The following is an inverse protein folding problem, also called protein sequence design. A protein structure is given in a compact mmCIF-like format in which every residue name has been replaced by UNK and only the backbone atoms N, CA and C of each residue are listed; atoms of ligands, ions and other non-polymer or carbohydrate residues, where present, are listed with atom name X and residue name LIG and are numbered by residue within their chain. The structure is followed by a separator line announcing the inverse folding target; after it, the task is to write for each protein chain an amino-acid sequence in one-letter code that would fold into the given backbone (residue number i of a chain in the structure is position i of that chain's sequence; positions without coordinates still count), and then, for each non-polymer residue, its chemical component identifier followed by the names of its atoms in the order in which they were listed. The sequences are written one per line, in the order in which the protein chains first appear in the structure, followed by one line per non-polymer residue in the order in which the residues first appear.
data_IF_086147121727
#
_entry.id   IF_086147121727
#
_cell.length_a   1.000
_cell.length_b   1.000
_cell.length_c   1.000
_cell.angle_alpha   90.00
_cell.angle_beta   90.00
_cell.angle_gamma   90.00
#
_symmetry.space_group_name_H-M   'P 1'
#
loop_
_entity.id
_entity.type
_entity.pdbx_description
1 polymer ?
#
# COMPACT_ATOMS: atom_id res chain seq x y z
N UNK A 1 16.71 -15.42 -13.73
CA UNK A 1 15.59 -14.77 -15.18
C UNK A 1 14.52 -14.34 -14.09
N UNK A 2 14.06 -14.23 -12.92
CA UNK A 2 12.69 -14.03 -12.32
C UNK A 2 12.13 -13.00 -11.88
N UNK A 3 13.18 -11.90 -12.32
CA UNK A 3 12.60 -10.32 -11.16
C UNK A 3 11.36 -9.73 -11.81
N UNK A 4 10.85 -10.08 -12.91
CA UNK A 4 9.99 -9.32 -13.76
C UNK A 4 8.50 -8.39 -12.96
N UNK A 5 8.00 -9.66 -12.12
CA UNK A 5 6.76 -9.60 -12.22
C UNK A 5 6.33 -8.69 -11.01
N UNK A 6 6.86 -8.39 -10.19
CA UNK A 6 6.82 -6.73 -9.29
C UNK A 6 7.16 -5.71 -9.53
N UNK A 7 7.88 -5.35 -10.67
CA UNK A 7 8.16 -4.15 -11.20
C UNK A 7 6.92 -3.73 -11.90
N UNK A 8 6.46 -4.71 -12.59
CA UNK A 8 5.10 -4.19 -13.54
C UNK A 8 4.34 -4.29 -12.72
N UNK A 9 3.70 -4.33 -11.55
CA UNK A 9 2.61 -3.53 -11.00
C UNK A 9 2.72 -2.49 -10.11
N UNK A 10 3.90 -1.73 -10.26
CA UNK A 10 4.06 -0.30 -9.51
C UNK A 10 3.92 0.30 -11.11
N UNK A 11 4.74 0.05 -12.18
CA UNK A 11 4.25 0.49 -13.35
C UNK A 11 2.99 0.42 -14.19
N UNK A 12 2.51 -0.63 -13.63
CA UNK A 12 0.72 -0.54 -14.51
C UNK A 12 -0.16 0.60 -13.85
N UNK A 13 0.48 1.13 -12.48
CA UNK A 13 -0.47 2.40 -12.29
C UNK A 13 -0.31 3.38 -12.45
N UNK A 14 0.75 3.61 -12.79
CA UNK A 14 1.82 5.01 -13.68
C UNK A 14 1.22 5.32 -14.73
N UNK A 15 0.88 4.04 -15.72
CA UNK A 15 0.09 4.00 -16.72
C UNK A 15 -0.81 4.09 -16.94
N UNK A 16 -2.03 3.62 -15.82
CA UNK A 16 -3.42 3.40 -15.79
C UNK A 16 -3.61 4.94 -15.65
N UNK A 17 -3.03 5.79 -14.92
CA UNK A 17 -3.15 7.76 -14.63
C UNK A 17 -3.64 8.48 -15.99
N UNK A 18 -3.07 7.38 -17.41
CA UNK A 18 -3.49 8.35 -18.32
C UNK A 18 -4.24 7.67 -19.43
N UNK A 19 -4.87 6.40 -19.03
CA UNK A 19 -5.50 6.06 -20.03
C UNK A 19 -7.29 5.97 -19.37
N UNK A 20 -7.36 5.92 -17.97
CA UNK A 20 -8.64 5.82 -17.65
C UNK A 20 -9.70 6.65 -17.38
N UNK A 21 -9.08 8.25 -17.30
CA UNK A 21 -10.06 9.41 -17.56
C UNK A 21 -11.13 9.77 -19.00
N UNK A 22 -11.37 7.45 -18.81
CA UNK A 22 -12.38 7.65 -20.00
C UNK A 22 -13.20 6.41 -20.39
N UNK A 23 -13.55 6.28 -19.21
CA UNK A 23 -14.35 5.00 -18.63
C UNK A 23 -15.09 5.30 -17.48
N UNK A 24 -16.45 5.77 -17.59
CA UNK A 24 -17.31 5.55 -16.37
C UNK A 24 -18.24 4.23 -16.75
N UNK A 25 -17.87 2.94 -15.62
CA UNK A 25 -18.86 1.53 -16.01
C UNK A 25 -19.51 1.72 -14.53
N UNK A 26 -21.06 1.63 -15.11
CA UNK A 26 -21.73 1.65 -13.77
C UNK A 26 -21.56 0.90 -12.84
N UNK A 27 -22.16 0.57 -12.04
CA UNK A 27 -23.00 -0.22 -10.99
C UNK A 27 -23.67 0.65 -10.11
N UNK A 28 -24.46 -0.05 -9.84
CA UNK A 28 -25.78 0.98 -8.50
C UNK A 28 -25.26 0.55 -7.17
N UNK A 29 -23.89 1.09 -6.84
CA UNK A 29 -23.04 1.39 -5.49
C UNK A 29 -23.97 2.39 -5.15
N UNK A 30 -24.44 2.11 -3.58
CA UNK A 30 -24.43 3.67 -2.71
C UNK A 30 -23.51 4.55 -2.67
N UNK A 31 -23.36 5.73 -2.95
CA UNK A 31 -22.80 6.92 -2.79
C UNK A 31 -22.03 6.96 -1.54
N UNK A 32 -20.89 6.33 -0.57
CA UNK A 32 -20.54 6.90 0.24
C UNK A 32 -20.62 7.41 1.00
N UNK A 33 -20.78 7.24 2.15
CA UNK A 33 -21.45 8.14 3.21
C UNK A 33 -20.16 8.95 4.17
N UNK A 34 -20.38 10.22 4.02
CA UNK A 34 -19.56 11.46 4.81
C UNK A 34 -18.71 10.68 6.00
N UNK A 35 -19.12 9.67 6.85
CA UNK A 35 -18.64 8.97 7.81
C UNK A 35 -17.76 7.95 7.21
N UNK A 36 -18.18 7.25 6.03
CA UNK A 36 -16.72 6.23 5.57
C UNK A 36 -15.93 6.98 5.00
N UNK A 37 -16.09 8.29 4.33
CA UNK A 37 -14.24 8.87 3.79
C UNK A 37 -13.99 9.18 4.85
N UNK A 38 -14.28 9.43 5.82
CA UNK A 38 -13.82 10.67 7.20
C UNK A 38 -12.83 9.53 7.66
N UNK A 39 -13.58 7.86 7.80
CA UNK A 39 -12.87 7.32 8.08
C UNK A 39 -11.88 6.44 7.75
N UNK A 40 -11.88 5.89 6.26
CA UNK A 40 -11.04 5.64 5.17
C UNK A 40 -9.66 6.74 5.50
N UNK A 41 -9.80 7.99 4.85
CA UNK A 41 -8.88 9.47 5.45
C UNK A 41 -8.11 8.96 6.97
N UNK A 42 -8.78 8.92 8.22
CA UNK A 42 -8.50 8.39 8.81
C UNK A 42 -7.29 7.42 9.43
N UNK A 43 -8.03 6.50 8.88
CA UNK A 43 -7.22 5.19 8.60
C UNK A 43 -6.12 5.17 8.17
N UNK A 44 -5.92 6.01 6.61
CA UNK A 44 -4.95 6.12 5.95
C UNK A 44 -4.01 6.73 6.21
N UNK A 45 -3.91 8.32 7.28
CA UNK A 45 -3.02 9.00 7.91
C UNK A 45 -2.83 8.69 9.04
N UNK A 46 -3.06 7.77 9.62
CA UNK A 46 -2.88 7.12 10.95
C UNK A 46 -2.15 5.76 10.51
N UNK A 47 -2.18 5.18 9.37
CA UNK A 47 -1.30 4.41 8.97
C UNK A 47 0.29 4.86 8.50
N UNK A 48 -0.25 6.25 7.69
CA UNK A 48 1.19 6.88 7.36
C UNK A 48 2.21 7.59 8.50
N UNK A 49 1.48 8.12 9.50
CA UNK A 49 2.16 9.38 10.66
C UNK A 49 2.63 7.68 11.58
N UNK A 50 2.40 6.32 11.73
CA UNK A 50 3.29 4.90 11.81
C UNK A 50 4.40 4.77 11.36
N UNK A 51 4.16 5.00 10.23
CA UNK A 51 5.41 4.57 9.11
C UNK A 51 6.35 5.93 9.03
N UNK A 52 5.55 7.12 8.80
CA UNK A 52 6.70 8.14 8.97
C UNK A 52 7.79 8.06 8.96
N UNK A 53 8.05 8.00 10.46
CA UNK A 53 8.88 8.14 11.35
C UNK A 53 10.19 7.03 10.83
N UNK A 54 10.13 5.90 10.54
CA UNK A 54 10.70 4.39 10.68
C UNK A 54 11.43 4.49 9.64
N UNK A 55 13.05 4.16 10.06
CA UNK A 55 14.08 3.84 9.16
C UNK A 55 14.02 2.02 9.20
N UNK A 56 14.70 1.51 8.04
CA UNK A 56 15.26 0.39 8.01
C UNK A 56 15.63 -0.44 9.39
N UNK A 57 16.46 0.45 10.10
CA UNK A 57 17.05 -0.06 11.26
C UNK A 57 15.88 0.41 12.39
N UNK A 58 14.70 0.97 12.19
CA UNK A 58 13.96 1.08 13.53
C UNK A 58 12.91 -0.03 13.12
N UNK A 59 12.85 -0.66 11.40
CA UNK A 59 11.99 -1.77 11.39
C UNK A 59 12.71 -2.50 12.00
N UNK A 60 13.86 -3.08 11.55
CA UNK A 60 14.89 -4.28 11.86
C UNK A 60 14.82 -4.67 13.15
N UNK A 61 14.97 -3.52 14.15
CA UNK A 61 15.10 -3.87 15.56
C UNK A 61 13.97 -4.10 16.40
N UNK A 62 12.05 -3.38 15.60
CA UNK A 62 11.25 -3.52 15.96
C UNK A 62 10.52 -4.66 15.67
N UNK A 63 10.49 -5.14 14.73
CA UNK A 63 10.01 -7.20 14.22
C UNK A 63 11.01 -7.49 13.92
N UNK A 64 12.23 -7.75 14.34
CA UNK A 64 13.67 -8.56 14.41
C UNK A 64 13.99 -9.04 13.20
N UNK A 65 14.63 -10.22 13.04
CA UNK A 65 15.50 -10.84 11.95
C UNK A 65 14.28 -11.18 10.28
N UNK A 66 14.63 -10.16 9.70
CA UNK A 66 13.63 -10.33 8.15
C UNK A 66 13.53 -12.04 8.01
N UNK A 67 12.78 -12.82 7.53
CA UNK A 67 13.18 -14.08 6.63
C UNK A 67 13.55 -13.75 5.44
N UNK A 68 13.58 -12.81 4.16
CA UNK A 68 14.07 -12.27 3.24
C UNK A 68 14.33 -10.91 3.44
N UNK A 69 15.06 -10.60 2.89
CA UNK A 69 15.92 -8.88 2.17
C UNK A 69 15.97 -9.23 0.50
N UNK A 70 15.36 -8.04 0.10
CA UNK A 70 15.53 -7.66 -1.35
C UNK A 70 16.12 -6.88 -1.40
N UNK A 71 17.17 -6.21 -2.30
CA UNK A 71 17.61 -4.75 -2.50
C UNK A 71 17.46 -4.29 -4.07
N UNK A 72 16.75 -3.62 -4.51
CA UNK A 72 16.37 -3.48 -6.26
C UNK A 72 17.33 -1.49 -6.49
N UNK A 73 17.66 -1.77 -7.64
CA UNK A 73 18.75 -0.04 -7.60
C UNK A 73 17.63 0.03 -8.86
N UNK A 74 17.10 1.68 -8.55
CA UNK A 74 15.70 1.96 -9.50
C UNK A 74 16.69 3.64 -9.84
N UNK A 75 16.54 3.72 -11.27
CA UNK A 75 17.38 4.89 -11.27
C UNK A 75 16.30 5.93 -11.34
N UNK A 76 16.80 6.93 -10.80
CA UNK A 76 16.00 8.87 -10.17
C UNK A 76 15.54 9.03 -11.76
N UNK A 77 14.00 9.05 -11.29
CA UNK A 77 13.42 9.68 -12.62
C UNK A 77 13.38 10.89 -12.46
N UNK A 78 14.05 11.80 -11.74
CA UNK A 78 14.51 13.15 -12.27
C UNK A 78 16.15 13.86 -12.89
N UNK A 79 17.04 12.80 -11.96
CA UNK A 79 18.36 13.04 -12.16
C UNK A 79 18.83 11.36 -12.86
N UNK A 80 18.91 11.26 -13.52
CA UNK A 80 19.53 9.93 -14.25
C UNK A 80 20.60 9.28 -13.70
N UNK A 81 21.43 10.31 -13.44
CA UNK A 81 22.97 9.56 -12.99
C UNK A 81 22.72 9.22 -11.31
N UNK A 82 21.72 9.20 -10.72
CA UNK A 82 21.43 8.96 -9.45
C UNK A 82 20.37 7.60 -9.81
N UNK A 83 20.92 6.51 -8.66
CA UNK A 83 20.36 5.33 -8.49
C UNK A 83 19.47 4.94 -6.87
N UNK A 84 18.46 5.05 -6.89
CA UNK A 84 17.80 5.08 -5.89
C UNK A 84 17.65 3.86 -5.37
N UNK A 85 18.14 3.74 -4.00
CA UNK A 85 17.66 2.53 -3.29
C UNK A 85 16.31 1.45 -2.57
N UNK A 86 15.84 0.65 -3.30
CA UNK A 86 14.95 0.45 -2.67
C UNK A 86 15.27 -1.09 -1.58
N UNK A 87 14.72 -1.11 -0.43
CA UNK A 87 14.86 -2.42 0.59
C UNK A 87 13.81 -2.60 0.65
N UNK A 88 13.75 -4.28 0.46
CA UNK A 88 12.45 -4.87 0.62
C UNK A 88 12.86 -5.76 2.03
N UNK A 89 12.43 -5.36 3.42
CA UNK A 89 12.28 -6.46 4.21
C UNK A 89 10.59 -7.38 4.22
N UNK A 90 10.82 -9.00 4.41
CA UNK A 90 10.02 -9.86 4.61
C UNK A 90 10.23 -9.89 5.67
N UNK A 91 8.75 -10.32 6.68
CA UNK A 91 8.86 -11.03 7.63
C UNK A 91 7.54 -12.13 7.85
N UNK A 92 7.43 -12.88 8.82
CA UNK A 92 6.13 -14.04 8.19
C UNK A 92 5.08 -13.16 7.87
N UNK A 93 4.77 -12.10 8.94
CA UNK A 93 3.36 -11.11 8.86
C UNK A 93 3.34 -9.90 8.28
N UNK A 94 4.34 -9.49 7.76
CA UNK A 94 4.69 -8.02 7.20
C UNK A 94 5.72 -8.07 5.75
N UNK A 95 5.22 -6.89 5.70
CA UNK A 95 6.40 -6.71 4.54
C UNK A 95 6.83 -5.15 4.68
N UNK A 96 7.61 -4.69 4.56
CA UNK A 96 8.46 -3.12 4.06
C UNK A 96 9.09 -3.09 2.86
N UNK A 97 8.25 -2.10 2.43
CA UNK A 97 9.37 -1.72 1.02
C UNK A 97 9.77 0.08 1.47
N UNK A 98 11.29 0.08 1.52
CA UNK A 98 11.73 1.01 2.33
C UNK A 98 12.68 1.84 1.17
N UNK A 99 12.61 3.08 0.92
CA UNK A 99 13.29 3.86 -0.21
C UNK A 99 14.66 4.25 0.57
N UNK A 100 15.47 4.45 -0.09
CA UNK A 100 16.98 5.21 0.50
C UNK A 100 17.64 6.00 -1.03
N UNK A 101 17.61 7.31 -0.27
CA UNK A 101 18.15 8.46 -1.25
C UNK A 101 19.60 7.72 -1.97
N UNK A 102 20.03 8.36 -2.44
CA UNK A 102 21.87 7.56 -3.08
C UNK A 102 22.38 8.68 -2.38
N UNK A 103 21.79 10.40 -2.82
CA UNK A 103 22.07 11.52 -2.63
C UNK A 103 22.02 12.41 -1.56
N UNK A 104 21.13 11.96 -0.66
CA UNK A 104 20.69 12.55 0.45
C UNK A 104 20.64 11.41 1.83
N UNK A 105 20.43 11.40 3.14
CA UNK A 105 20.37 10.54 4.03
C UNK A 105 19.02 10.19 4.05
N UNK A 106 17.90 10.30 3.16
CA UNK A 106 16.10 10.49 3.20
C UNK A 106 15.88 9.26 3.09
N UNK A 107 15.11 9.20 4.10
CA UNK A 107 14.33 7.18 4.04
C UNK A 107 13.37 7.36 4.23
N UNK A 108 12.20 6.69 3.83
CA UNK A 108 11.14 6.65 3.92
C UNK A 108 10.25 5.45 3.62
N UNK A 109 9.06 4.75 4.23
CA UNK A 109 8.53 3.75 3.80
C UNK A 109 8.01 3.67 2.82
N UNK A 110 7.40 2.73 1.83
CA UNK A 110 7.04 3.34 0.21
C UNK A 110 5.61 2.62 0.63
N UNK A 111 6.01 1.03 0.88
CA UNK A 111 4.99 0.16 1.44
C UNK A 111 4.95 -0.57 2.64
N UNK A 112 3.38 -0.70 3.03
CA UNK A 112 3.74 -1.82 4.22
C UNK A 112 2.50 -2.93 3.78
N UNK A 113 2.83 -3.69 3.98
CA UNK A 113 1.52 -5.18 3.87
C UNK A 113 1.48 -5.70 5.28
N UNK A 114 0.16 -5.67 5.43
CA UNK A 114 -0.25 -6.80 6.40
C UNK A 114 -0.75 -8.73 5.57
N UNK A 115 -0.01 -9.41 6.52
CA UNK A 115 -0.18 -10.55 5.54
C UNK A 115 -1.05 -11.61 6.64
N UNK A 116 -1.03 -11.37 7.81
CA UNK A 116 -1.81 -12.31 8.67
C UNK A 116 -2.45 -11.87 9.52
N UNK A 117 -3.39 -12.30 10.45
CA UNK A 117 -4.63 -11.94 11.15
C UNK A 117 -4.34 -11.90 12.61
N UNK A 118 -3.39 -12.58 12.98
CA UNK A 118 -3.04 -12.36 14.46
C UNK A 118 -3.09 -11.23 14.82
N UNK A 119 -2.39 -10.24 14.18
CA UNK A 119 -2.39 -8.80 14.49
C UNK A 119 -3.58 -7.54 14.34
N UNK A 120 -4.09 -7.38 15.20
CA UNK A 120 -5.26 -6.59 14.85
C UNK A 120 -4.66 -4.67 14.61
N UNK A 121 -4.47 -4.61 13.25
CA UNK A 121 -4.74 -3.34 13.15
C UNK A 121 -5.60 -2.47 13.93
N UNK A 122 -5.35 -1.35 14.48
CA UNK A 122 -6.01 -0.65 15.37
C UNK A 122 -7.18 -0.13 13.71
N UNK A 123 -8.62 0.13 14.29
CA UNK A 123 -9.36 0.81 13.92
C UNK A 123 -10.23 -0.30 12.79
N UNK A 124 -10.00 -1.52 13.30
CA UNK A 124 -10.71 -2.96 12.95
C UNK A 124 -10.22 -3.47 11.76
N UNK A 125 -9.19 -2.61 10.83
CA UNK A 125 -9.09 -3.62 10.09
C UNK A 125 -7.98 -4.60 10.07
N UNK A 126 -7.97 -5.77 9.52
CA UNK A 126 -7.17 -7.15 9.33
C UNK A 126 -7.32 -8.02 8.78
N UNK A 127 -6.96 -8.92 8.35
CA UNK A 127 -7.05 -10.14 7.27
C UNK A 127 -7.90 -11.02 8.30
N UNK A 128 -8.48 -11.84 6.96
CA UNK A 128 -9.28 -12.63 7.50
C UNK A 128 -10.65 -12.05 7.56
N UNK A 129 -11.15 -11.11 7.51
CA UNK A 129 -12.45 -10.52 7.75
C UNK A 129 -13.17 -10.81 6.83
N UNK A 130 -14.63 -10.73 6.08
CA UNK A 130 -14.91 -11.18 5.31
C UNK A 130 -15.17 -9.81 4.04
N UNK A 131 -15.24 -10.02 3.00
CA UNK A 131 -15.21 -8.68 2.50
C UNK A 131 -16.59 -7.70 2.03
N UNK A 132 -17.80 -8.05 2.80
CA UNK A 132 -18.53 -7.43 3.35
C UNK A 132 -18.64 -6.33 4.49
N UNK A 133 -17.49 -7.16 5.24
CA UNK A 133 -17.07 -6.44 6.76
C UNK A 133 -16.31 -5.15 6.08
N UNK A 134 -15.27 -5.46 5.41
CA UNK A 134 -14.40 -4.97 4.73
C UNK A 134 -14.91 -3.60 4.19
N UNK A 135 -16.20 -3.90 3.35
CA UNK A 135 -17.11 -3.27 1.99
C UNK A 135 -17.81 -2.15 3.40
N UNK A 136 -18.32 -2.56 4.29
CA UNK A 136 -18.95 -1.70 5.53
C UNK A 136 -18.11 -0.68 6.49
N UNK A 137 -17.05 -1.25 6.64
CA UNK A 137 -15.86 -0.40 7.09
C UNK A 137 -15.46 0.37 6.29
N UNK A 138 -15.23 0.73 5.13
CA UNK A 138 -14.13 1.21 4.16
C UNK A 138 -15.11 2.45 3.07
N UNK A 139 -16.69 1.83 3.06
CA UNK A 139 -17.71 2.26 2.45
C UNK A 139 -17.11 1.57 0.40
N UNK A 140 -17.11 1.75 -0.23
CA UNK A 140 -17.30 1.12 -1.94
C UNK A 140 -15.69 1.38 -2.35
N UNK A 141 -15.10 0.52 -2.68
CA UNK A 141 -13.40 1.24 -3.36
C UNK A 141 -14.10 1.54 -4.61
N UNK A 142 -13.06 2.36 -4.87
CA UNK A 142 -12.72 3.02 -5.98
C UNK A 142 -12.85 2.13 -7.26
N UNK A 143 -11.91 1.33 -7.64
CA UNK A 143 -12.36 0.32 -8.40
C UNK A 143 -12.00 -1.30 -7.81
N UNK A 144 -12.60 -2.64 -8.78
CA UNK A 144 -12.05 -3.42 -7.82
C UNK A 144 -11.24 -4.29 -9.60
N UNK A 145 -10.28 -4.93 -9.06
CA UNK A 145 -9.50 -5.30 -10.13
C UNK A 145 -8.94 -7.18 -9.57
N UNK A 146 -9.71 -8.32 -10.20
CA UNK A 146 -8.95 -9.71 -10.02
C UNK A 146 -8.83 -9.71 -8.61
N UNK A 147 -9.79 -9.36 -8.22
CA UNK A 147 -9.90 -9.80 -6.45
C UNK A 147 -9.30 -9.10 -5.44
N UNK A 148 -8.75 -7.36 -5.84
CA UNK A 148 -8.36 -6.68 -5.57
C UNK A 148 -9.06 -5.30 -4.70
N UNK A 149 -9.61 -5.21 -3.69
CA UNK A 149 -10.52 -3.51 -3.60
C UNK A 149 -9.23 -2.93 -3.24
N UNK A 150 -9.65 -1.15 -4.49
CA UNK A 150 -8.55 -0.57 -4.57
C UNK A 150 -9.59 0.39 -3.29
N UNK A 151 -9.11 1.28 -2.48
CA UNK A 151 -9.06 2.68 -1.77
C UNK A 151 -8.20 3.45 -1.80
N UNK A 152 -8.37 4.98 -2.18
CA UNK A 152 -7.87 5.94 -2.42
C UNK A 152 -7.72 6.95 -1.45
N UNK A 153 -7.18 7.49 -0.60
CA UNK A 153 -6.85 8.75 -0.32
C UNK A 153 -6.35 9.93 -0.74
N UNK A 154 -7.37 10.65 -1.80
CA UNK A 154 -6.75 11.90 -2.62
C UNK A 154 -6.65 13.00 -2.18
N UNK A 155 -6.69 12.92 -0.55
CA UNK A 155 -6.91 14.69 0.18
C UNK A 155 -5.54 15.20 -0.06
N UNK A 156 -4.92 14.81 1.33
CA UNK A 156 -3.59 16.01 1.33
C UNK A 156 -2.45 15.05 1.01
N UNK A 157 -1.92 14.16 1.30
CA UNK A 157 -1.50 13.66 0.93
C UNK A 157 -1.47 11.90 0.62
N UNK A 158 -1.57 11.62 -0.73
CA UNK A 158 -1.71 10.51 -2.15
C UNK A 158 -1.65 9.29 -1.61
N UNK A 159 -2.66 8.05 -0.52
CA UNK A 159 -2.01 6.99 0.00
C UNK A 159 -3.37 6.05 -0.97
N UNK A 160 -2.85 5.12 -1.31
CA UNK A 160 -3.66 4.19 -1.82
C UNK A 160 -3.96 2.37 -0.84
N UNK A 161 -4.62 2.19 -0.25
CA UNK A 161 -5.12 0.76 0.23
C UNK A 161 -5.71 -0.12 -0.61
N UNK A 162 -4.98 -1.08 -1.05
CA UNK A 162 -5.18 -2.34 -1.51
C UNK A 162 -5.86 -3.49 -0.64
N UNK A 163 -6.76 -4.02 -0.88
CA UNK A 163 -7.72 -4.74 -0.58
C UNK A 163 -7.51 -6.40 -1.13
N UNK A 164 -6.56 -7.20 -0.71
CA UNK A 164 -6.58 -7.96 -1.60
C UNK A 164 -7.65 -9.31 -0.76
N UNK A 165 -8.68 -9.51 -1.51
CA UNK A 165 -9.73 -10.62 -1.09
C UNK A 165 -9.40 -12.20 -1.87
N UNK A 166 -9.74 -12.73 -0.90
CA UNK A 166 -9.59 -14.44 -2.13
C UNK A 166 -10.91 -15.46 -1.20
N UNK A 167 -11.79 -16.35 -1.64
CA UNK A 167 -12.68 -16.81 -1.23
C UNK A 167 -13.68 -15.97 -0.14
N UNK A 168 -14.29 -14.82 -0.50
CA UNK A 168 -14.77 -13.79 0.02
C UNK A 168 -14.09 -13.42 1.32
N UNK A 169 -12.56 -13.23 1.10
CA UNK A 169 -12.42 -13.31 3.45
C UNK A 169 -10.77 -11.95 2.36
N UNK A 170 -10.43 -10.95 3.10
CA UNK A 170 -9.17 -10.34 3.13
C UNK A 170 -8.19 -11.34 3.58
N UNK A 171 -7.11 -11.30 2.46
CA UNK A 171 -5.94 -12.28 2.92
C UNK A 171 -4.84 -10.99 2.71
N UNK A 172 -4.79 -9.59 2.53
CA UNK A 172 -3.68 -8.78 2.89
C UNK A 172 -3.84 -7.64 2.19
N UNK A 173 -3.41 -6.34 3.41
CA UNK A 173 -3.88 -5.02 3.13
C UNK A 173 -2.36 -4.54 2.84
N UNK A 174 -2.48 -4.13 1.52
CA UNK A 174 -1.26 -3.26 1.08
C UNK A 174 -1.38 -1.66 1.31
N UNK A 175 -0.58 -1.02 1.68
CA UNK A 175 -0.92 0.06 2.04
C UNK A 175 0.92 0.98 1.50
N UNK A 176 0.28 1.78 0.38
CA UNK A 176 1.48 2.56 -0.67
C UNK A 176 1.38 3.67 -0.47
N UNK A 177 2.46 4.35 0.15
CA UNK A 177 2.13 5.74 0.00
C UNK A 177 2.79 6.44 -0.79
N UNK A 178 2.87 7.72 -1.48
CA UNK A 178 3.09 8.82 -2.04
C UNK A 178 4.18 9.58 -1.12
N UNK A 179 5.25 10.02 -1.56
CA UNK A 179 6.02 11.05 -1.07
C UNK A 179 6.23 11.90 -2.25
N UNK A 180 5.96 13.09 -2.56
CA UNK A 180 6.94 13.96 -3.62
C UNK A 180 7.61 14.50 -2.96
#
# INVERSE_FOLDING_TARGET
MQASKFHAFALFFFAFRVAYAANPLGDNQPADTFEQRERLHTIIQQARAVVAELTELDVRSRFGKPVAIQTNLEQNKYVPEIQNRFIVLKYDKYVFRIFKSANTQTEFITHFSLLSSNDDLRWGLKTGISELQIRYLLGAPEFTDRGVLVYEDRQEEPTVLLVHVRNGRVTRLDFCFYFE
#
